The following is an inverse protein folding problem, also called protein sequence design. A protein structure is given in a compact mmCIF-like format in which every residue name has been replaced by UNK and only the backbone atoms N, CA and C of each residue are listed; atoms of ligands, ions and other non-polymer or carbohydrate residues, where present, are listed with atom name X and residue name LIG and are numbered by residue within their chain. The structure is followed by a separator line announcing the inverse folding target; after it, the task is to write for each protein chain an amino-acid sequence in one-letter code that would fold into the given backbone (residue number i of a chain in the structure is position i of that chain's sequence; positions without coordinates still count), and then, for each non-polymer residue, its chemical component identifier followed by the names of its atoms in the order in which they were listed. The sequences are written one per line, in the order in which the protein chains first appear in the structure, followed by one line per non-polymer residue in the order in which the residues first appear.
data_IF_121505838825
#
_entry.id   IF_121505838825
#
_cell.length_a   1.000
_cell.length_b   1.000
_cell.length_c   1.000
_cell.angle_alpha   90.00
_cell.angle_beta   90.00
_cell.angle_gamma   90.00
#
_symmetry.space_group_name_H-M   'P 1'
#
loop_
_entity.id
_entity.type
_entity.pdbx_description
1 polymer ?
#
# COMPACT_ATOMS: atom_id res chain seq x y z
N UNK A 1 -18.29 11.84 11.17
CA UNK A 1 -17.21 12.43 10.62
C UNK A 1 -15.91 11.16 11.47
N UNK A 2 -15.65 10.55 10.13
CA UNK A 2 -14.58 9.24 11.20
C UNK A 2 -13.39 10.12 12.21
N UNK A 3 -12.91 10.15 12.77
CA UNK A 3 -11.44 11.14 13.59
C UNK A 3 -10.48 9.86 12.80
N UNK A 4 -9.13 10.73 12.79
CA UNK A 4 -7.69 9.47 12.50
C UNK A 4 -7.78 8.44 13.40
N UNK A 5 -8.20 8.68 14.61
CA UNK A 5 -8.23 7.60 15.82
C UNK A 5 -8.95 6.48 15.68
N UNK A 6 -10.12 6.80 15.16
CA UNK A 6 -10.99 5.91 14.86
C UNK A 6 -10.74 5.01 13.63
N UNK A 7 -9.55 5.83 12.48
CA UNK A 7 -9.13 4.93 10.92
C UNK A 7 -8.39 3.85 11.65
N UNK A 8 -7.24 4.52 12.76
CA UNK A 8 -6.31 3.37 13.44
C UNK A 8 -6.91 2.33 13.92
N UNK A 9 -8.11 2.52 14.58
CA UNK A 9 -8.54 1.30 15.26
C UNK A 9 -9.04 0.04 14.33
N UNK A 10 -10.05 0.99 13.57
CA UNK A 10 -10.19 0.04 12.21
C UNK A 10 -9.33 -0.90 11.33
N UNK A 11 -7.69 -0.50 11.57
CA UNK A 11 -6.96 -0.99 10.87
C UNK A 11 -6.26 -2.55 11.43
N UNK A 12 -6.80 -3.72 10.63
CA UNK A 12 -6.55 -5.12 10.67
C UNK A 12 -5.45 -5.63 9.97
N UNK A 13 -4.81 -6.86 10.30
CA UNK A 13 -4.23 -7.35 9.12
C UNK A 13 -5.26 -8.32 8.72
N UNK A 14 -5.53 -8.78 7.52
CA UNK A 14 -6.10 -9.36 6.81
C UNK A 14 -5.49 -10.67 5.67
N UNK A 15 -5.97 -12.05 6.07
CA UNK A 15 -5.37 -12.92 5.42
C UNK A 15 -6.38 -13.11 3.97
N UNK A 16 -8.21 -12.96 3.47
CA UNK A 16 -8.69 -13.18 3.06
C UNK A 16 -8.62 -12.09 1.94
N UNK A 17 -7.89 -12.16 1.30
CA UNK A 17 -7.95 -11.35 -0.03
C UNK A 17 -7.74 -11.97 -0.78
N UNK A 18 -8.88 -11.24 -2.35
CA UNK A 18 -8.95 -11.84 -3.53
C UNK A 18 -8.26 -11.18 -4.43
N UNK A 19 -8.65 -11.56 -5.65
CA UNK A 19 -7.68 -10.43 -6.95
C UNK A 19 -8.54 -9.81 -7.53
N UNK A 20 -10.13 -9.87 -7.16
CA UNK A 20 -10.78 -8.22 -7.53
C UNK A 20 -10.79 -7.71 -7.13
N UNK A 21 -9.51 -6.41 -7.48
CA UNK A 21 -10.00 -5.26 -6.62
C UNK A 21 -11.24 -4.11 -7.72
N UNK A 22 -11.90 -3.09 -7.09
CA UNK A 22 -12.95 -2.64 -7.77
C UNK A 22 -12.09 -0.82 -7.53
N UNK A 23 -11.25 -1.28 -7.15
CA UNK A 23 -10.36 0.19 -7.06
C UNK A 23 -9.85 0.53 -8.28
N UNK A 24 -9.76 1.43 -9.11
CA UNK A 24 -8.82 1.70 -10.08
C UNK A 24 -7.22 1.96 -9.51
N UNK A 25 -6.43 1.55 -10.43
CA UNK A 25 -5.42 1.64 -10.30
C UNK A 25 -4.71 2.99 -9.96
N UNK A 26 -4.71 3.87 -10.65
CA UNK A 26 -4.43 5.14 -10.42
C UNK A 26 -4.29 5.38 -9.10
N UNK A 27 -5.71 5.49 -8.32
CA UNK A 27 -5.91 5.97 -7.07
C UNK A 27 -4.87 4.89 -6.09
N UNK A 28 -5.26 3.56 -6.41
CA UNK A 28 -4.25 2.96 -5.73
C UNK A 28 -2.79 3.25 -5.72
N UNK A 29 -1.90 3.67 -6.25
CA UNK A 29 -0.80 4.65 -7.03
C UNK A 29 -0.33 5.92 -6.20
N UNK A 30 -1.61 6.77 -6.60
CA UNK A 30 -1.69 8.01 -5.71
C UNK A 30 -1.78 7.43 -4.02
N UNK A 31 -2.29 6.82 -3.61
CA UNK A 31 -2.63 6.83 -2.50
C UNK A 31 -0.91 6.39 -1.77
N UNK A 32 -0.58 5.05 -2.33
CA UNK A 32 0.98 4.89 -1.65
C UNK A 32 1.76 5.64 -2.07
N UNK A 33 1.79 6.26 -2.93
CA UNK A 33 2.75 7.51 -3.16
C UNK A 33 2.46 8.40 -2.12
N UNK A 34 1.50 9.12 -1.77
CA UNK A 34 1.51 10.11 -0.81
C UNK A 34 2.08 9.76 0.32
N UNK A 35 1.36 8.80 0.47
CA UNK A 35 1.40 7.72 2.42
C UNK A 35 3.03 7.82 2.36
N UNK A 36 3.87 6.87 1.28
CA UNK A 36 5.51 7.18 1.30
C UNK A 36 6.22 8.58 1.00
N UNK A 37 5.89 9.20 0.32
CA UNK A 37 6.51 10.90 0.20
C UNK A 37 5.74 12.00 1.55
N UNK A 38 5.25 11.47 2.25
CA UNK A 38 4.61 12.47 3.63
C UNK A 38 5.35 11.66 4.86
N UNK A 39 5.51 10.49 4.65
CA UNK A 39 6.11 9.44 5.75
C UNK A 39 7.33 10.53 6.14
N UNK A 40 7.69 11.00 7.25
CA UNK A 40 9.21 11.60 7.41
C UNK A 40 10.06 10.79 7.68
N UNK A 41 10.97 10.91 7.54
CA UNK A 41 12.23 9.93 7.31
C UNK A 41 13.31 10.72 8.28
N UNK A 42 14.24 9.48 8.99
CA UNK A 42 15.27 9.96 9.71
C UNK A 42 16.29 11.39 8.73
N UNK A 43 16.92 12.32 9.17
CA UNK A 43 17.62 13.56 8.72
C UNK A 43 17.00 13.70 7.38
N UNK A 44 15.59 13.62 6.98
CA UNK A 44 14.59 13.96 5.98
C UNK A 44 15.51 13.13 4.57
N UNK A 45 16.15 11.74 4.99
CA UNK A 45 17.02 11.09 4.49
C UNK A 45 16.30 10.54 3.11
N UNK A 46 15.02 10.47 3.00
CA UNK A 46 13.89 9.55 2.02
C UNK A 46 14.48 8.21 1.14
N UNK A 47 15.35 7.60 1.91
CA UNK A 47 15.76 6.56 1.30
C UNK A 47 14.79 5.41 1.34
N UNK A 48 13.41 5.37 2.03
CA UNK A 48 12.26 4.47 1.19
C UNK A 48 12.24 4.71 -0.26
N UNK A 49 12.38 2.98 -0.76
CA UNK A 49 12.13 2.81 -2.19
C UNK A 49 10.57 1.95 -2.11
N UNK A 50 9.71 1.90 -2.94
CA UNK A 50 8.12 1.16 -3.17
C UNK A 50 8.63 0.52 -4.52
N UNK A 51 8.18 -0.81 -4.67
CA UNK A 51 7.58 -1.68 -5.81
C UNK A 51 6.75 -2.15 -5.81
N UNK A 52 5.36 -1.71 -6.65
CA UNK A 52 4.05 -2.33 -6.48
C UNK A 52 4.01 -3.42 -7.74
N UNK A 53 3.37 -4.34 -7.42
CA UNK A 53 3.52 -5.65 -8.45
C UNK A 53 1.95 -5.74 -8.53
N UNK A 54 1.21 -6.42 -9.82
CA UNK A 54 0.07 -6.29 -10.29
C UNK A 54 0.34 -7.61 -11.49
N UNK A 55 -0.94 -8.07 -11.66
CA UNK A 55 -0.70 -9.37 -12.43
C UNK A 55 -0.13 -10.02 -12.26
N UNK A 56 0.58 -10.62 -13.75
CA UNK A 56 1.68 -11.72 -13.97
C UNK A 56 2.96 -11.83 -12.82
N UNK A 57 3.07 -10.02 -12.99
CA UNK A 57 4.62 -9.78 -11.95
C UNK A 57 4.53 -10.20 -10.64
N UNK A 58 3.04 -9.76 -10.10
CA UNK A 58 2.84 -10.27 -8.37
C UNK A 58 3.11 -11.82 -8.67
N UNK A 59 2.08 -12.14 -9.67
CA UNK A 59 1.74 -13.83 -9.56
C UNK A 59 3.34 -14.55 -9.73
N UNK A 60 4.54 -14.29 -10.49
CA UNK A 60 5.37 -14.54 -10.63
C UNK A 60 6.13 -14.56 -9.36
N UNK A 61 6.54 -13.79 -8.65
CA UNK A 61 7.16 -13.46 -7.35
C UNK A 61 6.59 -14.29 -6.34
N UNK A 62 5.28 -14.48 -6.37
CA UNK A 62 4.95 -15.41 -5.10
C UNK A 62 4.89 -17.12 -5.86
N UNK A 63 5.25 -17.36 -7.22
CA UNK A 63 5.69 -18.75 -7.18
C UNK A 63 7.20 -18.62 -7.31
N UNK A 64 7.82 -17.46 -6.79
CA UNK A 64 9.73 -18.01 -6.47
C UNK A 64 9.70 -17.88 -5.21
N UNK A 65 9.07 -17.52 -4.14
CA UNK A 65 8.94 -17.89 -2.68
C UNK A 65 7.75 -18.74 -1.75
#
# INVERSE_FOLDING_TARGET
MSTFLDKIKNRRTIYAIGKNVALDRTKIEETIREAVKHSPSAFNSQSSRVVTLYGESHAKFWNLV
#
